data_IF_581688467522
#
_entry.id   IF_581688467522
#
_cell.length_a   1.000
_cell.length_b   1.000
_cell.length_c   1.000
_cell.angle_alpha   90.00
_cell.angle_beta   90.00
_cell.angle_gamma   90.00
#
_symmetry.space_group_name_H-M   'P 1'
#
loop_
_entity.id
_entity.type
_entity.pdbx_description
1 polymer ?
#
# COMPACT_ATOMS: atom_id res chain seq x y z
N UNK A 1 5.13 -22.59 -8.68
CA UNK A 1 4.47 -21.32 -10.21
C UNK A 1 3.18 -22.16 -9.70
N UNK A 2 2.09 -21.06 -10.24
CA UNK A 2 0.53 -21.30 -10.03
C UNK A 2 0.07 -22.26 -11.02
N UNK A 3 -0.10 -23.66 -10.72
CA UNK A 3 -1.11 -24.81 -11.75
C UNK A 3 -1.34 -23.66 -12.84
N UNK A 4 -2.14 -22.53 -12.21
CA UNK A 4 -2.97 -22.06 -13.46
C UNK A 4 -2.36 -21.33 -14.45
N UNK A 5 -0.70 -21.21 -14.21
CA UNK A 5 0.24 -20.77 -15.28
C UNK A 5 0.17 -21.89 -16.40
N UNK A 6 -0.04 -23.23 -15.99
CA UNK A 6 0.78 -24.26 -17.09
C UNK A 6 -0.39 -24.41 -18.15
N UNK A 7 -1.89 -23.61 -17.64
CA UNK A 7 -3.20 -24.13 -18.56
C UNK A 7 -3.00 -22.84 -19.85
N UNK A 8 -1.25 -22.10 -19.79
CA UNK A 8 -1.71 -21.13 -20.99
C UNK A 8 -0.20 -21.87 -21.87
N UNK A 9 -1.07 -21.96 -22.85
CA UNK A 9 -0.05 -22.19 -24.10
C UNK A 9 -0.27 -21.48 -25.27
N UNK A 10 0.92 -21.18 -26.38
CA UNK A 10 1.18 -20.70 -27.49
C UNK A 10 0.17 -21.01 -28.03
N UNK A 11 -0.21 -20.57 -29.20
CA UNK A 11 -1.43 -21.13 -30.11
C UNK A 11 -0.42 -21.61 -31.53
N UNK A 12 0.94 -21.31 -31.64
CA UNK A 12 1.62 -21.43 -32.60
C UNK A 12 2.62 -22.74 -32.11
N UNK A 13 2.74 -23.56 -32.99
CA UNK A 13 3.38 -24.94 -32.92
C UNK A 13 5.11 -24.16 -32.06
N UNK A 14 5.58 -23.21 -32.53
CA UNK A 14 6.86 -23.01 -31.75
C UNK A 14 6.85 -22.21 -31.18
N UNK A 15 5.42 -21.52 -30.74
CA UNK A 15 5.25 -20.21 -30.14
C UNK A 15 5.94 -20.42 -28.44
N UNK A 16 5.99 -19.73 -27.97
CA UNK A 16 6.20 -19.31 -26.44
C UNK A 16 5.36 -18.07 -25.78
N UNK A 17 5.55 -18.22 -24.69
CA UNK A 17 4.53 -17.47 -24.36
C UNK A 17 6.15 -16.71 -23.28
N UNK A 18 5.71 -15.05 -23.38
CA UNK A 18 7.02 -13.98 -22.09
C UNK A 18 6.07 -13.48 -21.66
N UNK A 19 6.30 -13.17 -20.17
CA UNK A 19 5.83 -12.51 -18.81
C UNK A 19 6.32 -11.19 -18.79
N UNK A 20 6.08 -10.36 -19.25
CA UNK A 20 7.25 -9.18 -18.84
C UNK A 20 6.43 -8.70 -17.53
N UNK A 21 7.24 -8.12 -16.49
CA UNK A 21 6.88 -7.55 -15.37
C UNK A 21 7.52 -6.03 -15.02
N UNK A 22 7.42 -5.10 -14.37
CA UNK A 22 7.97 -4.36 -14.14
C UNK A 22 8.64 -4.71 -12.55
N UNK A 23 9.79 -4.08 -11.78
CA UNK A 23 10.37 -4.73 -10.46
C UNK A 23 9.86 -3.46 -9.75
N UNK A 24 9.28 -3.76 -8.59
CA UNK A 24 9.18 -2.94 -7.52
C UNK A 24 8.07 -1.63 -8.00
N UNK A 25 7.11 -1.82 -8.91
CA UNK A 25 6.03 -0.45 -9.46
C UNK A 25 5.95 0.44 -8.60
N UNK A 26 5.28 -0.52 -7.64
CA UNK A 26 4.12 0.36 -6.72
C UNK A 26 4.87 1.01 -5.60
N UNK A 27 6.27 0.43 -5.72
CA UNK A 27 7.51 1.12 -4.29
C UNK A 27 7.66 1.87 -5.04
N UNK A 28 8.15 2.03 -6.60
CA UNK A 28 8.32 3.32 -7.11
C UNK A 28 7.50 4.43 -7.07
N UNK A 29 6.18 4.17 -7.07
CA UNK A 29 5.78 5.14 -7.31
C UNK A 29 5.15 5.84 -5.97
N UNK A 30 4.64 4.63 -5.05
CA UNK A 30 4.84 5.29 -3.54
C UNK A 30 6.17 6.13 -3.38
N UNK A 31 7.26 5.95 -3.56
CA UNK A 31 8.61 7.12 -3.17
C UNK A 31 8.62 8.24 -4.10
N UNK A 32 8.43 8.28 -5.12
CA UNK A 32 7.86 9.59 -6.15
C UNK A 32 6.67 10.51 -5.38
N UNK A 33 5.15 10.02 -5.03
CA UNK A 33 4.32 10.64 -4.49
C UNK A 33 4.30 11.19 -3.22
N UNK A 34 4.73 10.24 -2.60
CA UNK A 34 5.52 10.54 -1.47
C UNK A 34 6.58 11.24 -0.52
N UNK A 35 7.45 11.40 -2.03
CA UNK A 35 8.56 12.57 -1.71
C UNK A 35 9.95 11.92 -0.80
N UNK A 36 9.50 10.62 -0.45
CA UNK A 36 10.55 10.07 0.60
C UNK A 36 12.05 10.00 -0.27
N UNK A 37 12.50 10.67 0.41
CA UNK A 37 14.22 10.73 0.16
C UNK A 37 15.10 9.44 0.45
N UNK A 38 14.73 8.93 1.06
CA UNK A 38 15.19 7.46 1.89
C UNK A 38 14.95 6.13 0.62
N UNK A 39 13.60 6.27 0.83
CA UNK A 39 13.04 5.21 -0.40
C UNK A 39 13.89 5.27 -1.82
N UNK A 40 13.64 6.93 -2.45
CA UNK A 40 14.05 7.35 -3.80
C UNK A 40 15.59 6.94 -3.46
N UNK A 41 16.94 7.22 -2.51
CA UNK A 41 18.08 6.72 -2.76
C UNK A 41 18.65 5.73 -2.55
N UNK A 42 17.76 4.73 -1.93
CA UNK A 42 17.57 3.11 -1.87
C UNK A 42 17.06 2.62 -3.45
N UNK A 43 16.39 3.14 -3.95
CA UNK A 43 15.63 2.63 -5.26
C UNK A 43 16.58 2.89 -6.27
N UNK A 44 17.26 4.09 -6.36
CA UNK A 44 18.20 4.83 -7.30
C UNK A 44 19.70 3.95 -7.32
N UNK A 45 19.53 2.95 -6.36
CA UNK A 45 21.16 2.55 -6.32
C UNK A 45 20.78 1.00 -6.36
N UNK A 46 19.58 0.66 -6.92
CA UNK A 46 19.26 -0.60 -7.24
C UNK A 46 18.87 -1.67 -6.20
N UNK A 47 18.56 -1.10 -4.68
CA UNK A 47 18.37 -2.01 -3.78
C UNK A 47 17.52 -2.53 -3.58
N UNK A 48 17.04 -3.78 -3.12
CA UNK A 48 16.29 -4.53 -2.44
C UNK A 48 15.57 -4.13 -1.26
N UNK A 49 14.58 -3.03 -1.27
CA UNK A 49 13.80 -3.04 0.04
C UNK A 49 12.98 -3.32 0.66
N UNK A 50 13.09 -4.80 -0.01
CA UNK A 50 12.16 -6.22 0.95
C UNK A 50 13.15 -6.60 1.69
N UNK A 51 14.59 -6.75 1.54
CA UNK A 51 15.96 -6.77 1.93
C UNK A 51 16.51 -5.96 2.85
N UNK A 52 15.98 -4.69 2.71
CA UNK A 52 16.76 -3.99 3.42
C UNK A 52 15.84 -3.17 4.88
N UNK A 53 14.40 -4.08 4.38
CA UNK A 53 13.63 -3.64 5.15
C UNK A 53 13.78 -5.02 6.47
N UNK A 54 13.98 -6.48 5.87
CA UNK A 54 14.29 -7.35 7.21
C UNK A 54 15.35 -7.15 7.52
N UNK A 55 16.96 -7.12 7.13
CA UNK A 55 17.58 -6.64 8.14
C UNK A 55 17.73 -5.58 8.92
N UNK A 56 16.87 -4.53 8.36
CA UNK A 56 16.19 -3.25 9.58
C UNK A 56 15.40 -4.07 11.11
N UNK A 57 14.95 -4.85 10.77
CA UNK A 57 13.62 -5.63 11.40
C UNK A 57 14.30 -6.70 12.63
N UNK A 58 15.41 -7.10 11.61
CA UNK A 58 15.94 -8.53 12.58
C UNK A 58 17.48 -8.58 11.83
N UNK A 59 18.26 -7.79 12.92
CA UNK A 59 19.78 -7.60 12.54
C UNK A 59 20.87 -8.80 13.09
N UNK A 60 20.11 -9.51 13.57
CA UNK A 60 20.49 -10.76 14.01
C UNK A 60 20.07 -12.31 13.25
N UNK A 61 19.56 -11.64 12.14
CA UNK A 61 18.61 -12.84 11.32
C UNK A 61 19.76 -13.86 10.90
N UNK A 62 19.51 -15.73 11.36
CA UNK A 62 20.26 -16.31 10.41
C UNK A 62 20.11 -16.26 9.38
N UNK A 63 21.00 -16.84 8.41
CA UNK A 63 21.14 -16.89 6.90
C UNK A 63 19.58 -17.99 6.69
N UNK A 64 19.61 -19.11 7.21
CA UNK A 64 18.91 -20.20 6.73
C UNK A 64 17.35 -19.91 6.84
N UNK A 65 16.71 -18.72 7.97
CA UNK A 65 15.50 -18.60 8.48
C UNK A 65 15.41 -16.58 7.30
N UNK A 66 16.43 -16.20 6.75
CA UNK A 66 16.32 -14.92 6.09
C UNK A 66 15.02 -15.45 4.67
N UNK A 67 15.21 -16.24 3.91
CA UNK A 67 14.02 -15.91 2.84
C UNK A 67 13.06 -16.18 3.40
N UNK A 68 12.45 -16.73 4.72
CA UNK A 68 10.73 -17.05 5.23
C UNK A 68 11.21 -15.43 5.80
N UNK A 69 11.74 -14.97 6.54
CA UNK A 69 11.61 -13.86 7.02
C UNK A 69 11.43 -12.42 6.02
N UNK A 70 12.48 -12.41 5.10
CA UNK A 70 12.11 -11.39 3.78
C UNK A 70 10.72 -11.90 3.51
N UNK A 71 9.99 -12.34 3.13
CA UNK A 71 8.70 -12.79 2.57
C UNK A 71 7.73 -12.37 3.42
N UNK A 72 7.78 -12.69 4.59
CA UNK A 72 6.88 -11.92 5.77
C UNK A 72 7.32 -9.83 5.91
N UNK A 73 8.40 -9.82 5.58
CA UNK A 73 8.89 -8.29 6.00
C UNK A 73 8.03 -7.71 4.95
N UNK A 74 8.12 -8.69 3.01
CA UNK A 74 7.56 -7.83 2.09
C UNK A 74 6.16 -8.14 2.48
N UNK A 75 5.46 -8.64 3.02
CA UNK A 75 3.74 -9.19 2.73
C UNK A 75 3.22 -7.67 4.13
N UNK A 76 4.12 -7.68 5.13
CA UNK A 76 4.44 -6.61 6.03
C UNK A 76 4.28 -5.14 5.37
N UNK A 77 5.51 -4.54 4.20
CA UNK A 77 5.75 -3.39 3.95
C UNK A 77 4.33 -3.42 2.96
N UNK A 78 4.37 -4.14 2.38
CA UNK A 78 2.73 -4.15 1.28
C UNK A 78 1.53 -3.50 1.64
N UNK A 79 1.47 -4.18 3.26
CA UNK A 79 -0.17 -3.70 3.97
C UNK A 79 0.16 -2.54 4.83
N UNK A 80 1.58 -2.19 4.61
CA UNK A 80 1.78 -0.80 5.46
C UNK A 80 1.79 0.63 4.38
N UNK A 81 2.00 0.42 3.38
CA UNK A 81 2.15 1.34 1.73
C UNK A 81 0.79 1.40 1.74
N UNK A 82 -0.29 0.24 1.77
CA UNK A 82 -1.47 0.84 1.99
C UNK A 82 -2.31 1.10 3.23
N UNK A 83 -1.65 1.44 4.27
CA UNK A 83 -2.44 1.76 5.63
C UNK A 83 -2.83 1.05 6.07
N UNK A 84 -2.88 -0.21 6.74
CA UNK A 84 -3.14 -1.65 7.49
C UNK A 84 -2.51 -1.01 8.87
N UNK A 85 -3.42 -1.13 9.73
CA UNK A 85 -3.27 -0.43 11.36
C UNK A 85 -2.53 -1.89 11.53
N UNK A 86 -2.03 -1.91 13.13
CA UNK A 86 -0.99 -2.86 13.34
C UNK A 86 -1.92 -4.29 14.44
N UNK A 87 -3.44 -3.43 14.45
CA UNK A 87 -4.15 -5.07 14.61
C UNK A 87 -4.05 -6.23 13.49
N UNK A 88 -4.49 -5.03 12.13
CA UNK A 88 -4.69 -6.12 10.85
C UNK A 88 -3.95 -6.68 10.59
N UNK A 89 -2.03 -6.24 10.48
CA UNK A 89 -1.05 -6.97 10.23
C UNK A 89 -0.78 -7.73 11.01
N UNK A 90 -1.07 -7.99 12.42
CA UNK A 90 -1.08 -8.94 13.66
C UNK A 90 -1.52 -10.04 12.70
N UNK A 91 -3.04 -10.08 12.30
CA UNK A 91 -3.64 -11.11 12.44
C UNK A 91 -3.38 -11.64 10.78
N UNK A 92 -3.06 -11.01 10.02
CA UNK A 92 -2.54 -11.26 9.02
C UNK A 92 -0.94 -11.91 8.47
N UNK A 93 -0.29 -11.52 9.57
CA UNK A 93 0.89 -12.30 9.76
C UNK A 93 1.13 -13.51 10.78
N UNK A 94 -0.07 -13.36 11.54
CA UNK A 94 -0.03 -14.17 12.99
C UNK A 94 1.43 -14.06 14.12
N UNK A 95 1.45 -12.71 14.03
CA UNK A 95 2.49 -11.95 15.02
C UNK A 95 1.81 -10.97 16.16
N UNK A 96 2.72 -11.41 17.33
CA UNK A 96 1.66 -10.20 18.17
C UNK A 96 1.65 -9.22 17.55
N UNK A 97 0.57 -8.07 17.86
CA UNK A 97 0.53 -6.76 18.26
C UNK A 97 1.46 -6.19 18.31
N UNK A 98 2.09 -6.11 19.51
CA UNK A 98 3.31 -5.74 19.58
C UNK A 98 4.27 -5.64 18.90
N UNK A 99 4.87 -6.74 18.10
CA UNK A 99 5.73 -6.95 16.87
C UNK A 99 5.01 -6.38 15.79
N UNK A 100 4.15 -5.88 15.42
CA UNK A 100 3.70 -5.39 14.62
C UNK A 100 3.21 -3.96 14.47
N UNK A 101 2.96 -3.42 15.66
CA UNK A 101 3.16 -1.94 16.19
C UNK A 101 4.79 -1.59 16.35
N UNK A 102 5.70 -2.18 16.80
CA UNK A 102 6.61 -1.77 16.91
C UNK A 102 7.94 -1.79 15.28
N UNK A 103 7.21 -2.94 14.43
CA UNK A 103 7.60 -3.04 12.88
C UNK A 103 7.23 -1.49 11.88
N UNK A 104 5.86 -1.21 12.36
CA UNK A 104 5.04 -0.40 11.83
C UNK A 104 5.96 1.36 12.26
N UNK A 105 6.11 1.49 13.36
CA UNK A 105 7.21 2.13 13.87
C UNK A 105 8.61 2.42 13.33
N UNK A 106 9.07 1.57 13.45
CA UNK A 106 10.51 1.86 12.69
C UNK A 106 10.40 1.72 11.13
N UNK A 107 9.13 1.21 10.57
CA UNK A 107 9.18 1.81 9.41
C UNK A 107 8.34 2.88 9.00
N UNK A 108 7.90 3.90 9.58
CA UNK A 108 7.59 5.39 9.65
C UNK A 108 8.84 6.07 10.09
N UNK A 109 9.79 5.72 10.79
CA UNK A 109 11.23 6.67 11.32
C UNK A 109 11.85 6.06 10.19
N UNK A 110 11.76 5.25 9.16
CA UNK A 110 12.86 4.82 8.37
C UNK A 110 12.70 6.10 6.43
N UNK A 111 11.10 5.93 6.34
CA UNK A 111 10.80 6.47 5.50
C UNK A 111 9.50 7.67 5.95
N UNK A 112 10.12 8.91 6.28
CA UNK A 112 9.68 9.98 6.89
C UNK A 112 8.37 10.63 5.96
N UNK A 113 8.77 10.53 4.97
CA UNK A 113 8.11 11.11 3.85
C UNK A 113 6.67 10.15 3.40
N UNK A 114 6.68 8.61 3.66
CA UNK A 114 5.80 8.35 3.78
C UNK A 114 4.79 8.10 4.39
N UNK A 115 5.19 8.61 6.02
CA UNK A 115 4.71 8.64 7.03
C UNK A 115 3.71 10.45 6.82
N UNK A 116 4.69 11.08 6.80
CA UNK A 116 4.22 12.36 6.34
C UNK A 116 3.05 12.83 5.50
N UNK A 117 2.86 11.86 4.25
CA UNK A 117 2.22 11.84 2.97
C UNK A 117 0.71 11.67 3.85
N UNK A 118 0.82 10.09 4.31
CA UNK A 118 -0.21 9.35 5.14
C UNK A 118 -1.06 9.88 5.94
N UNK A 119 -0.10 10.88 6.58
CA UNK A 119 -1.25 11.82 7.47
C UNK A 119 -1.57 13.15 7.33
N UNK A 120 -1.37 13.27 5.73
CA UNK A 120 -1.77 14.52 5.43
C UNK A 120 -3.32 14.27 4.53
N UNK A 121 -3.55 12.42 3.99
CA UNK A 121 -4.36 12.64 2.91
C UNK A 121 -5.95 12.30 3.48
N UNK A 122 -6.06 12.08 4.92
CA UNK A 122 -7.34 12.44 5.39
C UNK A 122 -8.16 13.53 5.82
N UNK A 123 -6.87 14.62 5.75
CA UNK A 123 -7.30 16.31 5.88
C UNK A 123 -7.90 17.03 4.39
N UNK A 124 -6.52 16.19 3.47
CA UNK A 124 -7.12 16.31 1.74
C UNK A 124 -8.47 16.20 1.45
N UNK A 125 -8.39 14.83 1.82
CA UNK A 125 -9.95 14.53 1.40
C UNK A 125 -11.13 15.10 2.27
N UNK A 126 -11.21 15.63 3.51
CA UNK A 126 -12.07 17.01 4.38
C UNK A 126 -12.01 17.93 3.43
N UNK A 127 -10.62 18.28 3.42
CA UNK A 127 -10.64 19.84 2.24
C UNK A 127 -11.33 19.77 1.04
N UNK A 128 -11.87 18.91 0.32
CA UNK A 128 -12.20 18.66 -0.77
C UNK A 128 -13.23 17.78 -0.51
N UNK A 129 -14.28 17.84 0.32
CA UNK A 129 -15.01 16.89 0.78
C UNK A 129 -16.56 18.07 0.27
N UNK A 130 -17.66 17.23 -0.03
CA UNK A 130 -18.76 18.04 -0.39
C UNK A 130 -20.21 16.79 -0.50
N UNK A 131 -20.98 16.84 -0.48
CA UNK A 131 -22.19 16.22 -0.60
C UNK A 131 -22.70 15.73 -1.55
N UNK A 132 -22.56 14.57 -1.65
CA UNK A 132 -22.73 13.68 -3.26
C UNK A 132 -23.95 13.22 -3.08
N UNK A 133 -24.19 12.72 -4.71
CA UNK A 133 -25.47 11.87 -4.72
C UNK A 133 -25.48 10.16 -4.20
N UNK A 134 -24.26 9.76 -3.52
CA UNK A 134 -23.80 8.50 -2.98
C UNK A 134 -24.34 8.30 -1.78
N UNK A 135 -24.33 6.96 -1.48
CA UNK A 135 -25.03 6.43 -0.29
C UNK A 135 -23.70 6.00 0.92
N UNK A 136 -24.04 5.87 1.75
CA UNK A 136 -22.99 4.72 2.67
C UNK A 136 -23.73 3.50 2.81
N UNK A 137 -22.72 2.64 2.76
CA UNK A 137 -23.46 1.02 3.00
C UNK A 137 -24.45 0.80 3.70
N UNK A 138 -25.03 1.45 4.54
CA UNK A 138 -26.09 1.38 5.65
C UNK A 138 -27.07 2.59 4.92
N UNK A 139 -26.85 3.34 3.83
CA UNK A 139 -27.96 4.12 3.50
C UNK A 139 -28.17 5.26 3.67
N UNK A 140 -26.77 6.24 4.46
CA UNK A 140 -26.95 7.37 4.93
C UNK A 140 -26.29 8.33 4.21
N UNK A 141 -27.01 9.46 3.78
CA UNK A 141 -26.39 10.73 2.76
C UNK A 141 -24.50 10.48 2.82
N UNK A 142 -23.65 10.05 1.73
CA UNK A 142 -22.17 10.25 1.72
C UNK A 142 -21.95 11.54 1.65
N UNK A 143 -20.71 11.64 2.04
CA UNK A 143 -20.23 13.21 1.61
C UNK A 143 -18.99 12.20 0.62
N UNK A 144 -18.73 12.79 -0.83
CA UNK A 144 -17.55 13.07 -1.73
C UNK A 144 -16.44 13.61 -1.74
N UNK A 145 -15.42 12.90 -2.35
CA UNK A 145 -13.93 13.85 -2.38
C UNK A 145 -13.18 13.39 -3.60
N UNK A 146 -13.20 14.61 -4.33
CA UNK A 146 -12.35 14.13 -5.68
C UNK A 146 -10.43 14.62 -5.51
N UNK A 147 -9.69 13.46 -5.32
CA UNK A 147 -8.33 13.73 -4.99
C UNK A 147 -7.77 13.84 -6.20
N UNK A 148 -6.60 14.50 -6.65
CA UNK A 148 -6.09 14.34 -7.63
C UNK A 148 -4.77 13.96 -7.89
N UNK A 149 -4.74 13.04 -8.71
CA UNK A 149 -3.34 12.11 -8.85
C UNK A 149 -1.98 13.30 -9.45
N UNK A 150 -1.03 13.31 -8.98
CA UNK A 150 0.22 13.74 -9.96
C UNK A 150 -0.01 13.96 -11.31
N UNK A 151 -0.43 12.69 -12.17
CA UNK A 151 -0.65 13.16 -13.35
C UNK A 151 -1.56 13.68 -13.77
N UNK A 152 -2.90 14.13 -12.60
CA UNK A 152 -3.68 15.13 -13.12
C UNK A 152 -5.09 14.20 -12.97
N UNK A 153 -4.75 12.51 -13.01
CA UNK A 153 -6.42 12.11 -13.13
C UNK A 153 -7.12 12.23 -11.45
N UNK A 154 -8.07 12.53 -11.47
CA UNK A 154 -9.05 12.63 -10.18
C UNK A 154 -9.30 11.26 -9.77
N UNK A 155 -9.86 10.55 -8.62
CA UNK A 155 -9.87 9.87 -7.64
C UNK A 155 -11.38 10.09 -7.02
N UNK A 156 -12.15 9.18 -6.90
CA UNK A 156 -13.62 9.73 -6.32
C UNK A 156 -13.04 8.82 -4.94
N UNK A 157 -13.27 9.43 -3.77
CA UNK A 157 -13.39 8.52 -2.79
C UNK A 157 -14.86 8.93 -2.01
N UNK A 158 -15.90 8.21 -1.24
CA UNK A 158 -17.03 7.95 -0.83
C UNK A 158 -16.38 7.45 0.54
N UNK A 159 -17.54 8.53 1.36
CA UNK A 159 -17.74 8.39 3.10
C UNK A 159 -18.07 7.00 3.12
N UNK A 160 -17.20 6.19 4.43
CA UNK A 160 -17.75 5.02 4.79
C UNK A 160 -18.48 5.16 6.30
N UNK A 161 -19.32 4.73 6.36
CA UNK A 161 -20.14 4.19 7.90
C UNK A 161 -18.96 4.53 8.93
N UNK A 162 -18.95 5.16 9.90
CA UNK A 162 -17.96 4.54 11.14
C UNK A 162 -17.97 3.54 11.65
N UNK A 163 -17.11 2.79 12.34
CA UNK A 163 -16.76 2.29 12.62
C UNK A 163 -17.95 1.13 13.75
N UNK A 164 -18.39 -0.51 13.92
CA UNK A 164 -19.67 -0.24 14.39
C UNK A 164 -19.81 0.19 16.12
N UNK A 165 -19.20 0.20 16.48
CA UNK A 165 -19.11 1.15 18.05
C UNK A 165 -19.17 3.14 17.84
N UNK A 166 -19.20 3.68 16.72
CA UNK A 166 -19.12 4.55 16.14
C UNK A 166 -19.81 5.24 14.82
N UNK A 167 -20.59 4.57 14.57
CA UNK A 167 -21.86 4.51 13.46
C UNK A 167 -21.66 6.48 13.29
N UNK A 168 -21.54 6.76 14.08
CA UNK A 168 -22.39 8.12 13.81
C UNK A 168 -21.02 9.42 13.55
N UNK A 169 -19.66 8.81 12.98
CA UNK A 169 -18.90 9.48 12.59
C UNK A 169 -18.14 8.56 11.07
N UNK A 170 -19.02 8.78 10.43
CA UNK A 170 -18.45 8.78 8.49
C UNK A 170 -17.15 9.32 8.36
N UNK A 171 -16.16 8.23 7.69
CA UNK A 171 -14.61 8.75 7.56
C UNK A 171 -14.43 8.45 5.98
N UNK A 172 -13.49 8.71 5.24
CA UNK A 172 -12.82 8.38 4.30
C UNK A 172 -11.96 7.20 4.59
N UNK A 173 -12.25 6.02 4.07
CA UNK A 173 -11.06 4.73 4.15
C UNK A 173 -9.37 5.37 3.80
N UNK A 174 -8.61 5.42 4.92
CA UNK A 174 -7.42 5.08 4.59
C UNK A 174 -6.46 4.42 3.88
N UNK A 175 -7.15 3.19 3.75
CA UNK A 175 -6.81 2.66 2.39
C UNK A 175 -6.82 2.86 1.24
N UNK A 176 -8.49 3.32 1.03
CA UNK A 176 -8.25 3.56 -0.64
C UNK A 176 -7.57 4.85 -0.69
N UNK A 177 -8.03 5.91 0.48
CA UNK A 177 -6.58 7.15 0.06
C UNK A 177 -5.47 7.28 -1.02
N UNK A 178 -5.00 5.54 -0.24
CA UNK A 178 -3.31 5.55 -0.44
C UNK A 178 -3.46 4.77 -1.33
N UNK A 179 -4.04 3.83 -1.54
CA UNK A 179 -3.86 2.72 -2.72
C UNK A 179 -4.26 3.33 -4.14
N UNK A 180 -5.79 4.32 -4.53
CA UNK A 180 -6.06 4.80 -5.41
C UNK A 180 -4.79 5.56 -6.22
N UNK A 181 -4.16 6.49 -5.65
CA UNK A 181 -3.08 7.01 -6.50
C UNK A 181 -1.81 6.23 -6.54
N UNK A 182 -1.50 5.30 -5.73
CA UNK A 182 -0.23 4.67 -5.94
C UNK A 182 -0.71 3.67 -7.12
N UNK A 183 -1.95 2.83 -6.78
CA UNK A 183 -1.68 1.87 -7.78
C UNK A 183 -2.13 2.72 -9.01
N UNK A 184 -3.40 3.92 -9.30
CA UNK A 184 -3.49 4.47 -10.48
C UNK A 184 -2.33 4.84 -10.76
N UNK A 185 -1.05 5.14 -10.69
CA UNK A 185 0.20 5.89 -11.16
C UNK A 185 0.60 4.55 -12.28
N UNK A 186 0.61 3.14 -10.96
CA UNK A 186 1.70 2.24 -11.26
C UNK A 186 0.74 1.19 -12.51
N UNK A 187 -0.08 1.55 -12.71
CA UNK A 187 -1.35 0.35 -13.35
C UNK A 187 -1.91 1.39 -14.68
N UNK A 188 -1.90 2.65 -14.42
CA UNK A 188 -2.83 3.47 -15.24
C UNK A 188 -1.80 4.35 -15.90
N UNK A 189 -1.29 5.21 -15.38
CA UNK A 189 -0.63 6.10 -15.61
C UNK A 189 0.61 6.15 -16.16
N UNK A 190 1.52 5.02 -16.51
CA UNK A 190 2.74 4.69 -16.58
C UNK A 190 2.54 3.33 -17.58
#
# INVERSE_FOLDING_TARGET
>A
MSKIKECFQSRFSNGVLMQVDFSQLEVCCLAVIAKDTVLLDELNKGEDIHTNNTLMLHPSINPEEFKKLRRRTKEFTFQLQYGAGARSISRSLGISYREASRYKEEFYKKYTGIRDWHATLPYEARDNEFMGQDRTPLGYPAREAYLRSITGRYYKHIQRDGPSWDASTPGFSPTELRNYRVQGLAGGDI
#
